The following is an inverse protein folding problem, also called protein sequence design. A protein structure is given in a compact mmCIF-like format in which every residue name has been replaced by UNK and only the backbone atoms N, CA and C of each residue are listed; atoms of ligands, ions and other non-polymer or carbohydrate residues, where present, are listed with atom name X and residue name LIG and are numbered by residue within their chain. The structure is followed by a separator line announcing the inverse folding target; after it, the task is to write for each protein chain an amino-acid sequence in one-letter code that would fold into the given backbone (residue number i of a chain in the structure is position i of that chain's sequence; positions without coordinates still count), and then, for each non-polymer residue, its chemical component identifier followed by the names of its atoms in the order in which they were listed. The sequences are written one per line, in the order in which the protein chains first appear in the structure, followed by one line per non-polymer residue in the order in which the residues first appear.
data_IF_962086640509
#
_entry.id   IF_962086640509
#
_cell.length_a   1.000
_cell.length_b   1.000
_cell.length_c   1.000
_cell.angle_alpha   90.00
_cell.angle_beta   90.00
_cell.angle_gamma   90.00
#
_symmetry.space_group_name_H-M   'P 1'
#
loop_
_entity.id
_entity.type
_entity.pdbx_description
1 polymer ?
#
# COMPACT_ATOMS: atom_id res chain seq x y z
N UNK A 1 49.06 -7.83 -56.27
CA UNK A 1 50.43 -6.93 -55.81
C UNK A 1 48.96 -6.15 -54.73
N UNK A 2 49.18 -5.51 -53.84
CA UNK A 2 48.54 -5.22 -52.80
C UNK A 2 47.51 -4.67 -52.95
N UNK A 3 46.15 -4.22 -52.09
CA UNK A 3 45.85 -3.22 -51.71
C UNK A 3 45.32 -3.43 -50.32
N UNK A 4 45.10 -2.70 -49.61
CA UNK A 4 44.78 -2.39 -48.41
C UNK A 4 43.13 -2.85 -47.97
N UNK A 5 42.64 -3.59 -47.01
CA UNK A 5 42.90 -2.95 -45.41
C UNK A 5 41.02 -3.07 -45.02
N UNK A 6 41.11 -3.49 -43.32
CA UNK A 6 39.81 -4.10 -43.00
C UNK A 6 38.72 -3.37 -42.89
N UNK A 7 37.38 -4.35 -42.66
CA UNK A 7 36.26 -3.51 -42.37
C UNK A 7 36.40 -4.99 -40.78
N UNK A 8 36.91 -4.20 -40.06
CA UNK A 8 36.31 -4.15 -38.50
C UNK A 8 34.94 -3.19 -38.73
N UNK A 9 34.02 -3.84 -38.26
CA UNK A 9 33.13 -3.48 -37.41
C UNK A 9 32.14 -4.36 -37.03
N UNK A 10 32.77 -4.78 -35.65
CA UNK A 10 31.62 -5.53 -34.73
C UNK A 10 30.56 -4.14 -34.31
N UNK A 11 29.20 -4.84 -34.53
CA UNK A 11 28.08 -4.18 -34.08
C UNK A 11 27.94 -4.58 -33.15
N UNK A 12 27.82 -4.25 -31.56
CA UNK A 12 27.95 -4.32 -30.67
C UNK A 12 26.18 -3.97 -30.61
N UNK A 13 25.44 -4.87 -30.48
CA UNK A 13 24.05 -4.47 -30.52
C UNK A 13 23.69 -4.02 -28.50
N UNK A 14 23.75 -2.48 -28.71
CA UNK A 14 23.51 -1.85 -27.64
C UNK A 14 21.97 -2.63 -27.05
N UNK A 15 22.23 -2.42 -25.92
CA UNK A 15 20.82 -2.91 -24.86
C UNK A 15 20.16 -1.97 -25.40
N UNK A 16 18.69 -2.07 -25.89
CA UNK A 16 17.48 -1.14 -24.86
C UNK A 16 16.68 -2.45 -23.83
N UNK A 17 17.49 -2.45 -22.83
CA UNK A 17 16.16 -2.22 -21.92
C UNK A 17 15.37 -1.48 -21.84
N UNK A 18 14.45 -1.60 -22.67
CA UNK A 18 13.11 -0.83 -22.50
C UNK A 18 12.30 -0.78 -21.68
N UNK A 19 12.80 -0.27 -20.11
CA UNK A 19 12.19 -0.43 -18.96
C UNK A 19 10.95 0.50 -19.53
N UNK A 20 9.71 0.50 -20.06
CA UNK A 20 8.57 0.77 -19.57
C UNK A 20 8.58 1.40 -18.80
N UNK A 21 8.98 2.39 -18.51
CA UNK A 21 8.26 3.80 -17.43
C UNK A 21 7.06 4.29 -17.43
N UNK A 22 5.98 3.57 -16.97
CA UNK A 22 4.89 3.83 -17.25
C UNK A 22 4.39 5.23 -16.32
N UNK A 23 4.63 5.80 -17.46
CA UNK A 23 4.03 7.37 -17.13
C UNK A 23 3.37 7.73 -18.52
N UNK A 24 1.80 7.20 -18.59
CA UNK A 24 0.44 7.89 -18.81
C UNK A 24 -0.48 6.89 -18.65
N UNK A 25 -1.64 7.11 -17.49
CA UNK A 25 -2.64 7.09 -17.58
C UNK A 25 -3.42 6.46 -15.42
N UNK A 26 -2.48 6.98 -14.39
CA UNK A 26 -2.45 6.69 -13.32
C UNK A 26 -3.74 7.71 -12.93
N UNK A 27 -5.10 7.73 -13.30
CA UNK A 27 -6.19 8.16 -12.42
C UNK A 27 -5.98 7.60 -11.22
N UNK A 28 -6.33 8.62 -10.70
CA UNK A 28 -6.33 8.31 -8.87
C UNK A 28 -7.77 7.18 -8.70
N UNK A 29 -7.03 5.95 -8.66
CA UNK A 29 -8.20 4.99 -8.20
C UNK A 29 -7.66 4.99 -6.29
N UNK A 30 -8.89 6.05 -5.73
CA UNK A 30 -8.85 6.30 -4.40
C UNK A 30 -8.78 4.98 -3.36
N UNK A 31 -9.05 3.88 -4.15
CA UNK A 31 -8.94 2.54 -3.68
C UNK A 31 -8.45 1.86 -4.78
N UNK A 32 -7.24 0.77 -4.17
CA UNK A 32 -6.75 -0.54 -4.71
C UNK A 32 -7.29 -1.42 -4.28
N UNK A 33 -8.15 -2.80 -5.21
CA UNK A 33 -8.23 -4.25 -4.75
C UNK A 33 -7.31 -4.81 -5.62
N UNK A 34 -7.23 -5.98 -4.52
CA UNK A 34 -6.48 -7.13 -5.33
C UNK A 34 -7.38 -7.95 -6.06
N UNK A 35 -7.39 -7.85 -7.89
CA UNK A 35 -8.11 -9.20 -8.47
C UNK A 35 -8.14 -10.76 -7.63
N UNK A 36 -7.06 -11.29 -7.29
CA UNK A 36 -7.68 -12.31 -6.39
C UNK A 36 -8.11 -12.25 -4.68
N UNK A 37 -9.35 -13.22 -4.09
CA UNK A 37 -9.07 -13.19 -2.76
C UNK A 37 -7.66 -13.90 -2.35
N UNK A 38 -7.34 -12.91 -1.07
CA UNK A 38 -6.58 -13.53 -0.27
C UNK A 38 -6.86 -13.48 0.70
N UNK A 39 -5.55 -14.49 1.62
CA UNK A 39 -5.97 -15.10 3.03
C UNK A 39 -4.77 -13.62 4.05
N UNK A 40 -5.19 -13.61 5.32
CA UNK A 40 -5.04 -12.84 5.99
C UNK A 40 -3.73 -13.35 6.73
N UNK A 41 -2.35 -12.92 7.00
CA UNK A 41 -1.66 -13.65 7.42
C UNK A 41 -0.96 -12.22 9.17
N UNK A 42 -1.39 -13.39 10.47
CA UNK A 42 -0.87 -12.51 11.53
C UNK A 42 -0.23 -14.00 12.42
N UNK A 43 1.13 -12.83 12.79
CA UNK A 43 2.29 -14.17 14.04
C UNK A 43 2.30 -15.47 13.25
N UNK A 44 2.15 -16.00 12.06
CA UNK A 44 2.48 -16.92 11.82
C UNK A 44 1.09 -17.71 11.31
N UNK A 45 0.01 -17.25 11.68
CA UNK A 45 -1.76 -18.05 11.47
C UNK A 45 -2.26 -17.54 10.06
N UNK A 46 -3.04 -17.88 9.69
CA UNK A 46 -3.75 -17.67 8.39
C UNK A 46 -5.22 -17.67 8.33
N UNK A 47 -6.06 -16.26 8.20
CA UNK A 47 -6.98 -16.89 7.72
C UNK A 47 -8.19 -17.89 7.73
N UNK A 48 -8.80 -18.40 7.99
CA UNK A 48 -9.49 -18.92 7.96
C UNK A 48 -10.87 -18.92 6.25
N UNK A 49 -10.72 -17.82 6.15
CA UNK A 49 -11.40 -17.33 4.99
C UNK A 49 -10.40 -16.57 3.80
N UNK A 50 -10.47 -16.39 2.64
CA UNK A 50 -10.04 -15.78 1.84
C UNK A 50 -10.67 -13.99 1.97
N UNK A 51 -10.36 -13.49 1.83
CA UNK A 51 -10.94 -12.01 1.36
C UNK A 51 -10.37 -11.19 -0.10
N UNK A 52 -11.17 -10.10 -0.22
CA UNK A 52 -10.95 -9.22 -1.30
C UNK A 52 -10.71 -7.89 -0.37
N UNK A 53 -9.96 -7.58 0.75
CA UNK A 53 -9.89 -6.30 1.19
C UNK A 53 -9.64 -4.85 0.19
N UNK A 54 -10.15 -3.74 0.25
CA UNK A 54 -10.05 -2.41 -0.41
C UNK A 54 -8.45 -2.02 0.30
N UNK A 55 -7.75 -1.37 -0.37
CA UNK A 55 -6.94 -0.72 0.46
C UNK A 55 -6.54 0.81 -0.18
N UNK A 56 -6.09 1.91 0.49
CA UNK A 56 -6.26 2.99 -0.16
C UNK A 56 -4.72 3.28 -0.75
N UNK A 57 -5.13 4.17 -2.52
CA UNK A 57 -3.71 4.06 -3.23
C UNK A 57 -2.55 5.30 -2.35
N UNK A 58 -2.07 5.99 -3.40
CA UNK A 58 -1.81 7.10 -3.73
C UNK A 58 -2.27 8.51 -4.54
N UNK A 59 -2.41 9.49 -4.44
CA UNK A 59 -3.31 10.34 -4.42
C UNK A 59 -1.92 11.00 -5.97
N UNK A 60 -2.64 11.71 -6.97
CA UNK A 60 -1.77 12.11 -8.07
C UNK A 60 -1.19 13.61 -7.78
N UNK A 61 -1.35 14.26 -6.71
CA UNK A 61 -0.36 15.47 -6.31
C UNK A 61 -0.37 14.99 -4.82
N UNK A 62 -0.01 16.17 -4.29
CA UNK A 62 0.65 16.38 -2.94
C UNK A 62 -0.56 16.13 -1.92
N UNK A 63 -1.70 15.51 -1.86
CA UNK A 63 -2.56 14.86 -0.61
C UNK A 63 -2.23 13.37 -0.45
N UNK A 64 -2.74 13.17 0.37
CA UNK A 64 -2.62 11.86 1.21
C UNK A 64 -3.65 11.48 1.47
N UNK A 65 -4.13 10.11 1.02
CA UNK A 65 -4.72 9.00 0.64
C UNK A 65 -5.38 8.21 1.87
N UNK A 66 -6.45 8.72 2.93
CA UNK A 66 -6.87 8.27 4.17
C UNK A 66 -7.87 7.55 3.94
N UNK A 67 -8.13 6.60 4.73
CA UNK A 67 -9.28 5.80 4.57
C UNK A 67 -10.44 6.93 5.14
N UNK A 68 -11.51 6.65 4.56
CA UNK A 68 -13.07 8.05 4.58
C UNK A 68 -14.15 7.24 5.14
N UNK A 69 -14.55 6.01 4.60
CA UNK A 69 -15.33 5.01 5.14
C UNK A 69 -14.46 3.55 5.53
N UNK A 70 -14.83 3.23 6.65
CA UNK A 70 -14.14 1.86 7.38
C UNK A 70 -15.42 1.43 8.31
N UNK A 71 -15.26 0.01 8.17
CA UNK A 71 -15.70 -0.93 9.11
C UNK A 71 -14.96 -2.00 10.06
N UNK A 72 -15.23 -2.33 11.07
CA UNK A 72 -14.09 -3.33 11.58
C UNK A 72 -15.04 -4.76 11.15
N UNK A 73 -14.19 -5.49 11.11
CA UNK A 73 -14.39 -6.91 10.79
C UNK A 73 -14.08 -8.08 12.24
N UNK A 74 -14.46 -8.92 11.97
CA UNK A 74 -14.08 -9.67 12.68
C UNK A 74 -13.25 -11.00 11.82
N UNK A 75 -12.13 -11.35 11.75
CA UNK A 75 -11.57 -12.84 11.21
C UNK A 75 -10.59 -13.25 12.30
N UNK A 76 -11.14 -14.73 11.76
CA UNK A 76 -10.99 -16.00 12.85
C UNK A 76 -9.68 -16.44 11.78
N UNK A 77 -8.57 -16.84 12.48
CA UNK A 77 -7.32 -17.36 12.14
C UNK A 77 -7.20 -18.97 12.43
N UNK A 78 -6.66 -19.14 11.77
CA UNK A 78 -5.50 -20.76 12.36
C UNK A 78 -4.26 -20.54 12.46
N UNK A 79 -3.67 -21.41 12.58
CA UNK A 79 -2.87 -21.04 13.49
C UNK A 79 -1.90 -23.18 13.11
N UNK A 80 -0.78 -23.14 12.85
CA UNK A 80 -0.62 -24.37 12.43
C UNK A 80 -0.36 -25.47 13.72
N UNK A 81 0.29 -24.87 14.67
CA UNK A 81 0.56 -25.38 16.21
C UNK A 81 0.01 -24.97 17.17
N UNK A 82 -1.41 -24.27 17.32
CA UNK A 82 -2.07 -23.69 18.02
C UNK A 82 -3.82 -23.64 17.63
N UNK A 83 -4.30 -23.20 19.10
CA UNK A 83 -5.67 -22.89 18.83
C UNK A 83 -5.86 -21.50 17.93
N UNK A 84 -6.98 -21.78 17.23
CA UNK A 84 -7.28 -20.76 16.33
C UNK A 84 -7.55 -19.39 17.35
N UNK A 85 -7.94 -18.25 16.51
CA UNK A 85 -7.81 -17.20 17.52
C UNK A 85 -9.01 -15.93 16.49
N UNK A 86 -9.94 -15.00 16.87
CA UNK A 86 -10.20 -14.23 16.29
C UNK A 86 -9.39 -13.09 16.48
N UNK A 87 -9.56 -12.07 15.47
CA UNK A 87 -9.53 -10.57 15.95
C UNK A 87 -9.52 -9.39 14.79
N UNK A 88 -10.08 -8.27 15.51
CA UNK A 88 -10.93 -7.64 14.54
C UNK A 88 -9.94 -6.49 14.02
N UNK A 89 -9.99 -6.72 12.22
CA UNK A 89 -9.48 -6.16 11.69
C UNK A 89 -10.38 -4.72 11.03
N UNK A 90 -9.52 -3.99 10.22
CA UNK A 90 -10.03 -2.57 9.49
C UNK A 90 -10.27 -3.05 7.80
N UNK A 91 -11.37 -3.19 7.85
CA UNK A 91 -11.72 -3.33 6.75
C UNK A 91 -12.52 -2.09 5.97
N UNK A 92 -11.57 -1.67 4.90
CA UNK A 92 -11.80 -0.52 4.53
C UNK A 92 -12.60 -0.18 3.10
N UNK A 93 -13.88 0.42 3.33
CA UNK A 93 -14.84 0.42 1.80
C UNK A 93 -14.23 1.24 0.86
N UNK A 94 -13.96 3.05 1.34
CA UNK A 94 -13.27 3.76 0.79
C UNK A 94 -12.56 4.74 0.88
N UNK A 95 -11.43 5.08 0.08
CA UNK A 95 -10.75 6.51 0.51
C UNK A 95 -10.92 7.60 -0.06
N UNK A 96 -10.21 8.41 0.26
CA UNK A 96 -10.36 10.38 0.01
C UNK A 96 -8.95 10.70 0.11
N UNK A 97 -8.94 11.77 -0.95
CA UNK A 97 -7.81 12.29 -1.03
C UNK A 97 -7.76 13.99 -0.40
N UNK A 98 -6.87 14.07 0.52
CA UNK A 98 -6.81 15.17 1.41
C UNK A 98 -5.44 16.08 1.66
N UNK A 99 -5.42 17.16 1.89
CA UNK A 99 -3.99 18.27 2.31
C UNK A 99 -3.82 17.90 3.68
N UNK A 100 -4.66 17.60 4.67
CA UNK A 100 -4.35 17.22 6.01
C UNK A 100 -3.75 15.63 6.02
N UNK A 101 -2.45 15.62 5.67
CA UNK A 101 -2.44 14.32 6.11
C UNK A 101 -1.69 13.45 7.36
N UNK A 102 -2.33 12.78 8.02
CA UNK A 102 -1.74 12.34 8.80
C UNK A 102 -1.01 10.93 8.93
N UNK A 103 0.51 11.50 9.63
CA UNK A 103 1.59 10.79 9.69
C UNK A 103 1.20 9.07 10.45
N UNK A 104 1.29 7.75 9.17
CA UNK A 104 0.96 7.01 9.50
C UNK A 104 1.85 5.95 10.91
N UNK A 105 3.09 6.71 11.10
CA UNK A 105 3.58 6.50 12.33
C UNK A 105 4.18 7.57 12.91
N UNK A 106 2.82 8.27 13.01
CA UNK A 106 3.03 8.72 14.16
C UNK A 106 1.38 8.40 15.17
N UNK A 107 1.49 7.43 15.78
CA UNK A 107 0.63 7.09 16.79
C UNK A 107 -0.14 7.53 17.51
N UNK A 108 0.78 8.93 17.67
CA UNK A 108 0.42 9.67 19.12
C UNK A 108 -0.25 11.03 18.71
N UNK A 109 -0.49 11.19 16.98
CA UNK A 109 -0.99 12.45 16.23
C UNK A 109 -2.61 12.43 17.35
N UNK A 110 -3.25 11.73 17.52
CA UNK A 110 -4.56 11.68 18.26
C UNK A 110 -4.74 12.01 19.43
N UNK A 111 -3.62 11.88 20.54
CA UNK A 111 -3.48 11.79 21.77
C UNK A 111 -3.29 13.31 22.19
N UNK A 112 -2.91 14.19 21.14
CA UNK A 112 -2.33 15.98 21.58
C UNK A 112 -4.12 16.62 22.36
N UNK A 113 -4.61 15.63 21.89
CA UNK A 113 -6.27 16.39 22.25
C UNK A 113 -6.30 16.59 23.66
N UNK A 114 -5.76 15.81 24.46
CA UNK A 114 -6.16 16.09 25.60
C UNK A 114 -5.62 17.69 26.38
N UNK A 115 -6.90 18.00 26.42
CA UNK A 115 -6.53 19.49 27.47
C UNK A 115 -5.55 19.28 28.71
N UNK A 116 -4.71 19.98 28.51
CA UNK A 116 -3.76 19.97 29.85
C UNK A 116 -4.70 20.60 31.26
N UNK A 117 -4.17 19.91 32.25
CA UNK A 117 -4.95 20.01 33.60
C UNK A 117 -4.95 21.37 33.74
N UNK A 118 -4.01 21.89 33.69
CA UNK A 118 -3.95 23.35 33.84
C UNK A 118 -5.39 24.49 33.13
N UNK A 119 -5.86 23.70 32.72
CA UNK A 119 -7.07 24.66 31.82
C UNK A 119 -8.37 24.35 32.85
N UNK A 120 -8.40 23.51 33.74
CA UNK A 120 -9.61 22.58 34.82
C UNK A 120 -9.47 23.22 35.97
N UNK A 121 -8.91 24.01 36.17
CA UNK A 121 -8.48 24.54 37.47
C UNK A 121 -8.68 26.41 37.74
N UNK A 122 -9.24 27.04 36.67
CA UNK A 122 -9.66 28.28 36.65
C UNK A 122 -11.11 28.35 36.40
#
# INVERSE_FOLDING_TARGET
MRWFLPWTLAAVTAAAVGGALATEGKKCLAVYQPEAPMNFTLAGCISTRSYRPKYCGACADSRCCNPYKSKTIDVSFQCPDGPGFSRQVLWINACFCTLSCRNPNDIFADLESYPDFSEIAN
#
